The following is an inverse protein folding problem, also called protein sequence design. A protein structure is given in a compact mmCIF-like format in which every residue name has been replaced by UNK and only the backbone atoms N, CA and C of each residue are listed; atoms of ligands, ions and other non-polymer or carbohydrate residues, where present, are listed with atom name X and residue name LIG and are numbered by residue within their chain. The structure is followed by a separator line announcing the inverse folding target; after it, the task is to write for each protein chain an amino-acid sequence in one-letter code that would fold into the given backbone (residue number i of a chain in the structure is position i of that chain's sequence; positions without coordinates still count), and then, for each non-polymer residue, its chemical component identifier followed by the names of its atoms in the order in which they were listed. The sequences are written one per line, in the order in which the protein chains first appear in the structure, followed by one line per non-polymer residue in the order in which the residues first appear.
data_IF_462190330573
#
_entry.id   IF_462190330573
#
_cell.length_a   1.000
_cell.length_b   1.000
_cell.length_c   1.000
_cell.angle_alpha   90.00
_cell.angle_beta   90.00
_cell.angle_gamma   90.00
#
_symmetry.space_group_name_H-M   'P 1'
#
loop_
_entity.id
_entity.type
_entity.pdbx_description
1 polymer ?
#
# COMPACT_ATOMS: atom_id res chain seq x y z
N UNK A 1 -35.78 -3.36 -12.47
CA UNK A 1 -35.87 -2.81 -14.06
C UNK A 1 -34.62 -1.90 -14.07
N UNK A 2 -33.82 -1.31 -12.83
CA UNK A 2 -32.28 -0.80 -12.45
C UNK A 2 -31.40 -1.17 -13.09
N UNK A 3 -31.51 -2.56 -13.12
CA UNK A 3 -30.16 -3.21 -13.39
C UNK A 3 -30.24 -3.43 -15.08
N UNK A 4 -31.12 -3.14 -15.99
CA UNK A 4 -31.23 -3.24 -17.23
C UNK A 4 -30.76 -2.04 -17.55
N UNK A 5 -31.07 -0.51 -16.85
CA UNK A 5 -31.19 0.49 -17.48
C UNK A 5 -29.33 1.35 -17.34
N UNK A 6 -28.76 0.36 -16.02
CA UNK A 6 -27.30 0.76 -15.92
C UNK A 6 -26.62 0.06 -16.83
N UNK A 7 -26.79 -1.13 -16.93
CA UNK A 7 -26.22 -2.01 -18.04
C UNK A 7 -26.26 -1.55 -19.65
N UNK A 8 -27.44 -0.31 -19.98
CA UNK A 8 -27.59 -0.03 -21.42
C UNK A 8 -26.89 1.32 -21.19
N UNK A 9 -27.03 1.94 -20.06
CA UNK A 9 -25.76 3.43 -20.10
C UNK A 9 -24.53 2.53 -20.01
N UNK A 10 -24.03 1.75 -19.52
CA UNK A 10 -22.82 1.28 -19.85
C UNK A 10 -22.15 1.19 -21.46
N UNK A 11 -23.29 0.11 -21.74
CA UNK A 11 -23.45 -0.58 -23.32
C UNK A 11 -23.03 0.97 -24.22
N UNK A 12 -23.75 1.82 -23.83
CA UNK A 12 -23.60 3.25 -24.70
C UNK A 12 -22.64 3.89 -24.56
N UNK A 13 -22.46 4.21 -23.52
CA UNK A 13 -21.37 4.88 -23.35
C UNK A 13 -19.40 4.13 -23.37
N UNK A 14 -19.75 2.81 -23.80
CA UNK A 14 -18.15 1.59 -24.25
C UNK A 14 -18.53 2.11 -25.54
N UNK A 15 -19.52 1.91 -26.55
CA UNK A 15 -19.39 1.97 -27.81
C UNK A 15 -19.32 3.82 -28.49
N UNK A 16 -19.88 4.18 -27.66
CA UNK A 16 -19.35 5.87 -27.64
C UNK A 16 -18.12 6.06 -27.75
N UNK A 17 -17.34 5.63 -26.37
CA UNK A 17 -15.90 5.19 -26.17
C UNK A 17 -15.21 4.38 -27.76
N UNK A 18 -16.09 3.97 -28.15
CA UNK A 18 -15.12 2.84 -29.28
C UNK A 18 -14.28 1.67 -28.71
N UNK A 19 -14.98 1.54 -27.73
CA UNK A 19 -14.12 0.01 -27.20
C UNK A 19 -15.10 -1.39 -27.06
N UNK A 20 -14.50 -2.70 -27.32
CA UNK A 20 -15.15 -4.01 -27.25
C UNK A 20 -15.41 -4.03 -25.78
N UNK A 21 -16.39 -5.04 -25.25
CA UNK A 21 -16.12 -5.64 -23.97
C UNK A 21 -15.28 -6.17 -23.72
N UNK A 22 -14.08 -6.80 -24.02
CA UNK A 22 -13.37 -7.01 -24.09
C UNK A 22 -11.87 -6.38 -23.21
N UNK A 23 -12.04 -4.88 -23.90
CA UNK A 23 -11.08 -4.05 -24.07
C UNK A 23 -11.16 -3.10 -22.54
N UNK A 24 -12.86 -2.86 -22.29
CA UNK A 24 -13.58 -2.47 -21.14
C UNK A 24 -12.74 -3.04 -19.86
N UNK A 25 -13.14 -4.46 -19.80
CA UNK A 25 -12.73 -5.69 -19.03
C UNK A 25 -11.65 -5.86 -18.28
N UNK A 26 -10.60 -5.19 -19.60
CA UNK A 26 -9.01 -5.31 -19.50
C UNK A 26 -8.71 -4.24 -18.56
N UNK A 27 -9.51 -2.82 -18.88
CA UNK A 27 -9.44 -1.76 -17.75
C UNK A 27 -9.87 -1.47 -16.98
N UNK A 28 -10.53 -2.54 -16.46
CA UNK A 28 -10.88 -2.64 -15.33
C UNK A 28 -10.85 -4.07 -14.11
N UNK A 29 -9.22 -4.58 -14.94
CA UNK A 29 -9.08 -6.07 -14.48
C UNK A 29 -9.87 -6.93 -14.17
N UNK A 30 -10.61 -7.11 -15.00
CA UNK A 30 -12.05 -8.07 -14.53
C UNK A 30 -12.47 -9.18 -15.98
N UNK A 31 -12.84 -9.85 -15.29
CA UNK A 31 -13.21 -10.68 -17.26
C UNK A 31 -14.29 -10.34 -17.85
N UNK A 32 -14.34 -10.41 -18.86
CA UNK A 32 -15.03 -9.93 -20.37
C UNK A 32 -16.58 -10.46 -20.20
N UNK A 33 -16.24 -11.50 -19.50
CA UNK A 33 -17.77 -12.38 -18.97
C UNK A 33 -18.97 -11.53 -18.28
N UNK A 34 -17.96 -10.67 -17.36
CA UNK A 34 -18.57 -9.88 -16.12
C UNK A 34 -19.02 -8.38 -16.71
N UNK A 35 -18.47 -7.68 -18.01
CA UNK A 35 -19.43 -6.90 -18.31
C UNK A 35 -20.41 -6.76 -19.72
N UNK A 36 -20.13 -8.56 -20.21
CA UNK A 36 -21.48 -8.79 -21.07
C UNK A 36 -22.73 -9.03 -20.21
N UNK A 37 -22.38 -9.81 -18.77
CA UNK A 37 -23.52 -9.68 -17.88
C UNK A 37 -24.19 -8.58 -17.39
N UNK A 38 -23.48 -7.45 -17.26
CA UNK A 38 -23.76 -6.06 -16.90
C UNK A 38 -24.75 -5.60 -17.61
N UNK A 39 -24.57 -5.58 -18.99
CA UNK A 39 -24.96 -4.88 -20.49
C UNK A 39 -26.26 -5.64 -20.55
N UNK A 40 -26.59 -6.82 -20.25
CA UNK A 40 -27.81 -7.56 -20.49
C UNK A 40 -28.78 -6.94 -19.21
N UNK A 41 -27.94 -6.73 -18.10
CA UNK A 41 -28.44 -6.31 -16.52
C UNK A 41 -29.13 -7.62 -16.20
N UNK A 42 -28.26 -8.68 -16.25
CA UNK A 42 -28.05 -9.74 -15.49
C UNK A 42 -27.72 -9.48 -14.06
N UNK A 43 -26.50 -8.85 -13.83
CA UNK A 43 -25.71 -8.05 -13.09
C UNK A 43 -25.46 -6.90 -12.79
N UNK A 44 -24.97 -6.21 -11.83
CA UNK A 44 -24.79 -4.31 -12.02
C UNK A 44 -23.17 -4.26 -11.08
N UNK A 45 -22.48 -3.80 -11.51
CA UNK A 45 -21.13 -3.18 -11.00
C UNK A 45 -20.76 -2.74 -9.73
N UNK A 46 -20.33 -3.69 -8.96
CA UNK A 46 -20.14 -2.67 -7.37
C UNK A 46 -19.68 -1.23 -7.49
N UNK A 47 -19.70 -0.74 -6.12
CA UNK A 47 -19.40 1.03 -5.98
C UNK A 47 -18.07 1.38 -6.62
N UNK A 48 -17.14 0.60 -6.49
CA UNK A 48 -15.98 0.54 -6.57
C UNK A 48 -15.38 0.50 -7.92
N UNK A 49 -16.32 -0.48 -8.44
CA UNK A 49 -16.27 -0.78 -10.23
C UNK A 49 -16.62 0.44 -11.01
N UNK A 50 -18.18 1.18 -10.34
CA UNK A 50 -18.69 2.18 -11.22
C UNK A 50 -17.77 3.28 -10.79
N UNK A 51 -16.76 3.57 -9.94
CA UNK A 51 -16.03 4.80 -9.53
C UNK A 51 -14.91 4.45 -10.53
N UNK A 52 -14.66 3.27 -11.01
CA UNK A 52 -13.12 3.18 -12.26
C UNK A 52 -13.93 3.19 -13.86
N UNK A 53 -15.23 2.42 -13.96
CA UNK A 53 -15.61 2.58 -15.17
C UNK A 53 -16.09 3.89 -15.61
N UNK A 54 -16.45 4.87 -14.70
CA UNK A 54 -16.76 6.50 -15.09
C UNK A 54 -16.12 7.25 -15.51
N UNK A 55 -14.58 6.92 -15.25
CA UNK A 55 -13.66 7.93 -15.78
C UNK A 55 -13.01 6.96 -17.00
N UNK A 56 -13.09 5.35 -17.56
CA UNK A 56 -12.57 5.00 -18.20
C UNK A 56 -13.76 5.18 -19.75
N UNK A 57 -15.08 5.28 -19.18
CA UNK A 57 -16.28 5.72 -20.19
C UNK A 57 -16.11 7.36 -20.35
N UNK A 58 -15.55 8.51 -20.21
CA UNK A 58 -15.61 9.54 -20.27
C UNK A 58 -16.43 10.20 -19.50
N UNK A 59 -17.26 8.89 -18.44
CA UNK A 59 -18.67 10.13 -17.99
C UNK A 59 -18.72 10.08 -16.70
N UNK A 60 -19.38 11.38 -16.48
CA UNK A 60 -19.67 10.99 -14.52
C UNK A 60 -20.14 9.99 -13.52
N UNK A 61 -20.27 9.84 -12.56
CA UNK A 61 -20.44 8.67 -11.84
C UNK A 61 -22.20 9.56 -12.03
N UNK A 62 -22.72 10.30 -11.91
CA UNK A 62 -23.85 10.87 -11.82
C UNK A 62 -24.52 10.33 -13.31
N UNK A 63 -24.18 9.80 -14.38
CA UNK A 63 -24.54 9.03 -15.22
C UNK A 63 -25.14 8.48 -15.34
N UNK A 64 -24.80 7.38 -14.08
CA UNK A 64 -25.45 5.43 -14.07
C UNK A 64 -26.72 5.76 -13.15
N UNK A 65 -26.88 6.90 -12.71
CA UNK A 65 -27.77 7.23 -11.17
C UNK A 65 -29.42 7.80 -11.82
N UNK A 66 -28.94 8.57 -12.45
CA UNK A 66 -30.22 9.60 -13.14
C UNK A 66 -31.85 8.41 -13.08
N UNK A 67 -32.16 8.95 -11.91
CA UNK A 67 -33.92 8.50 -11.72
C UNK A 67 -33.89 10.13 -10.94
N UNK A 68 -33.38 11.29 -11.45
CA UNK A 68 -34.29 12.59 -11.64
C UNK A 68 -34.95 13.67 -12.64
N UNK A 69 -36.34 13.50 -12.63
CA UNK A 69 -36.73 14.40 -14.04
C UNK A 69 -36.72 15.15 -13.13
N UNK A 70 -35.89 16.62 -13.59
CA UNK A 70 -36.07 18.14 -13.43
C UNK A 70 -37.49 18.63 -14.92
N UNK A 71 -38.50 18.44 -14.12
CA UNK A 71 -39.59 19.16 -14.90
C UNK A 71 -39.33 20.73 -14.59
N UNK A 72 -38.69 21.53 -16.28
CA UNK A 72 -39.41 22.56 -16.37
C UNK A 72 -38.37 24.01 -15.64
N UNK A 73 -38.72 24.73 -16.05
CA UNK A 73 -38.77 25.56 -17.42
C UNK A 73 -37.48 26.98 -17.78
N UNK A 74 -37.32 27.93 -18.49
CA UNK A 74 -37.24 28.03 -19.76
C UNK A 74 -36.23 28.74 -20.43
N UNK A 75 -36.50 28.76 -22.00
CA UNK A 75 -35.68 29.16 -22.70
C UNK A 75 -35.17 30.86 -22.88
N UNK A 76 -34.31 30.98 -23.57
CA UNK A 76 -34.73 31.83 -24.98
C UNK A 76 -32.30 31.58 -25.40
N UNK A 77 -32.34 31.50 -26.74
CA UNK A 77 -30.98 31.32 -27.65
C UNK A 77 -30.31 33.09 -27.74
N UNK A 78 -29.31 32.76 -27.94
CA UNK A 78 -28.67 33.77 -28.26
C UNK A 78 -27.05 33.49 -28.75
N UNK A 79 -27.09 33.94 -29.82
CA UNK A 79 -25.49 33.28 -30.99
C UNK A 79 -24.45 33.96 -30.03
N UNK A 80 -23.73 33.34 -30.85
CA UNK A 80 -21.78 34.04 -30.81
C UNK A 80 -20.94 34.89 -29.56
N UNK A 81 -19.87 34.02 -29.67
CA UNK A 81 -18.63 34.66 -29.98
C UNK A 81 -17.20 33.59 -29.10
N UNK A 82 -16.38 33.37 -29.83
CA UNK A 82 -15.05 33.17 -29.65
C UNK A 82 -14.05 32.50 -28.18
N UNK A 83 -13.52 31.57 -28.68
CA UNK A 83 -12.35 31.08 -27.90
C UNK A 83 -11.27 31.84 -27.41
N UNK A 84 -10.76 31.84 -26.34
CA UNK A 84 -9.61 31.96 -26.32
C UNK A 84 -8.77 31.23 -26.42
N UNK A 85 -7.42 31.42 -26.55
CA UNK A 85 -6.64 30.25 -27.04
C UNK A 85 -6.26 29.01 -26.25
N UNK A 86 -6.13 28.30 -26.62
CA UNK A 86 -5.88 26.63 -26.37
C UNK A 86 -4.39 27.01 -24.76
N UNK A 87 -4.61 26.96 -23.73
CA UNK A 87 -3.41 26.99 -22.54
C UNK A 87 -2.92 25.35 -23.40
N UNK A 88 -1.53 25.67 -23.67
CA UNK A 88 -0.57 24.41 -23.99
C UNK A 88 -1.06 23.12 -23.17
N UNK A 89 -1.31 22.49 -23.97
CA UNK A 89 -1.46 20.42 -23.85
C UNK A 89 -0.06 20.15 -22.96
N UNK A 90 -0.65 19.93 -21.65
CA UNK A 90 0.34 19.39 -20.68
C UNK A 90 1.07 17.94 -21.37
N UNK A 91 2.08 18.60 -21.57
CA UNK A 91 3.13 17.69 -22.73
C UNK A 91 3.22 15.95 -22.14
N UNK A 92 2.91 15.11 -23.23
CA UNK A 92 2.76 13.92 -22.63
C UNK A 92 3.46 13.38 -21.52
N UNK A 93 2.70 13.28 -20.33
CA UNK A 93 3.30 12.30 -19.42
C UNK A 93 3.50 10.92 -19.95
N UNK A 94 4.92 10.61 -20.11
CA UNK A 94 5.17 8.93 -20.73
C UNK A 94 5.22 8.52 -19.38
N UNK A 95 3.93 7.67 -19.48
CA UNK A 95 3.86 6.77 -18.49
C UNK A 95 4.82 5.60 -18.59
N UNK A 96 6.19 5.50 -18.07
CA UNK A 96 7.13 4.91 -17.93
C UNK A 96 6.65 3.31 -17.09
N UNK A 97 6.42 2.64 -17.51
CA UNK A 97 5.59 1.19 -16.85
C UNK A 97 6.98 0.23 -17.34
N UNK A 98 7.90 0.02 -15.88
CA UNK A 98 9.26 -0.84 -15.86
C UNK A 98 8.40 -2.21 -14.70
N UNK A 99 7.30 -2.45 -14.98
CA UNK A 99 6.69 -3.21 -15.03
C UNK A 99 7.56 -4.67 -15.44
N UNK A 100 7.80 -5.92 -15.57
CA UNK A 100 8.30 -6.80 -15.66
C UNK A 100 9.88 -6.96 -16.37
N UNK A 101 10.44 -5.28 -15.69
CA UNK A 101 11.63 -5.11 -16.28
C UNK A 101 12.73 -5.88 -15.61
N UNK A 102 13.62 -5.90 -16.03
CA UNK A 102 15.39 -6.77 -14.83
C UNK A 102 16.31 -5.69 -15.55
N UNK A 103 16.42 -5.14 -13.74
CA UNK A 103 17.23 -4.18 -13.76
C UNK A 103 18.39 -4.45 -13.34
N UNK A 104 19.89 -4.18 -13.35
CA UNK A 104 21.12 -4.89 -12.46
C UNK A 104 21.80 -3.48 -12.78
N UNK A 105 21.72 -2.97 -11.20
CA UNK A 105 23.58 -2.11 -11.60
C UNK A 105 22.34 -0.41 -12.06
N UNK A 106 21.06 -0.59 -12.16
CA UNK A 106 20.64 0.64 -12.51
C UNK A 106 20.89 1.82 -11.58
N UNK A 107 20.77 2.83 -11.63
CA UNK A 107 20.48 4.13 -10.99
C UNK A 107 19.81 5.26 -11.13
N UNK A 108 18.81 4.96 -9.97
CA UNK A 108 17.39 5.99 -9.91
C UNK A 108 17.38 6.86 -8.98
N UNK A 109 18.55 7.11 -8.11
CA UNK A 109 19.31 8.25 -6.73
C UNK A 109 18.51 9.52 -7.86
N UNK A 110 18.12 10.00 -6.59
CA UNK A 110 17.49 11.87 -6.50
C UNK A 110 15.90 11.64 -7.59
N UNK A 111 15.26 10.51 -8.49
CA UNK A 111 14.54 10.62 -9.30
C UNK A 111 13.17 11.48 -8.44
N UNK A 112 12.44 11.91 -9.37
CA UNK A 112 11.04 12.71 -8.40
C UNK A 112 9.67 12.21 -8.90
N UNK A 113 8.97 11.98 -8.53
CA UNK A 113 7.40 11.93 -8.54
C UNK A 113 7.06 10.45 -9.19
N UNK A 114 8.51 9.46 -8.84
CA UNK A 114 8.35 8.23 -9.53
C UNK A 114 7.02 7.18 -8.87
N UNK A 115 5.52 7.69 -9.81
CA UNK A 115 4.51 6.90 -9.64
C UNK A 115 4.27 6.48 -10.51
N UNK A 116 5.56 5.50 -11.10
CA UNK A 116 5.74 4.14 -12.07
C UNK A 116 5.41 2.77 -11.52
N UNK A 117 4.89 2.13 -12.44
CA UNK A 117 4.90 0.78 -12.04
C UNK A 117 6.16 -0.03 -12.10
N UNK A 118 6.70 -1.02 -11.05
CA UNK A 118 7.40 -1.52 -11.09
C UNK A 118 7.23 -3.05 -10.25
N UNK A 119 5.80 -3.39 -11.35
CA UNK A 119 4.94 -4.64 -10.61
C UNK A 119 6.02 -5.70 -11.69
N UNK A 120 6.33 -7.52 -10.75
CA UNK A 120 6.43 -8.11 -10.90
C UNK A 120 8.25 -7.88 -11.79
N UNK A 121 8.76 -7.45 -11.63
CA UNK A 121 10.10 -6.54 -12.27
C UNK A 121 11.16 -7.36 -11.00
N UNK A 122 12.64 -7.58 -11.50
CA UNK A 122 13.79 -8.32 -11.11
C UNK A 122 14.95 -6.58 -10.53
N UNK A 123 14.96 -6.64 -9.79
CA UNK A 123 15.94 -5.55 -9.52
C UNK A 123 16.96 -5.98 -8.50
N UNK A 124 18.29 -5.97 -9.09
CA UNK A 124 19.35 -6.28 -8.26
C UNK A 124 20.25 -5.02 -8.59
N UNK A 125 21.06 -4.97 -7.22
CA UNK A 125 22.14 -3.88 -6.65
C UNK A 125 21.58 -2.41 -7.36
N UNK A 126 20.41 -2.04 -7.56
CA UNK A 126 20.00 -0.71 -8.34
C UNK A 126 20.40 0.46 -7.22
N UNK A 127 20.44 1.25 -7.53
CA UNK A 127 20.72 2.68 -6.46
C UNK A 127 18.75 3.38 -6.53
N UNK A 128 18.25 3.99 -5.49
CA UNK A 128 17.28 4.44 -5.47
C UNK A 128 17.67 5.91 -3.96
N UNK A 129 18.73 6.43 -4.22
CA UNK A 129 19.01 7.15 -3.19
C UNK A 129 18.13 8.10 -3.17
N UNK A 130 18.08 8.68 -2.41
CA UNK A 130 16.94 10.05 -1.99
C UNK A 130 16.11 10.50 -3.12
N UNK A 131 15.44 8.96 -3.62
CA UNK A 131 14.35 9.04 -4.84
C UNK A 131 13.31 9.77 -3.84
N UNK A 132 12.32 10.42 -4.81
CA UNK A 132 10.80 10.11 -3.98
C UNK A 132 9.84 9.18 -4.88
N UNK A 133 9.86 8.10 -4.36
CA UNK A 133 9.09 6.75 -4.96
C UNK A 133 7.89 6.64 -3.75
N UNK A 134 7.32 7.48 -3.50
CA UNK A 134 5.95 7.95 -2.84
C UNK A 134 4.74 6.82 -3.24
N UNK A 135 4.04 6.06 -2.80
CA UNK A 135 2.74 5.68 -3.23
C UNK A 135 3.22 4.41 -4.82
N UNK A 136 4.35 4.17 -4.38
CA UNK A 136 4.54 2.92 -5.20
C UNK A 136 3.60 1.94 -5.06
N UNK A 137 3.35 0.59 -6.32
CA UNK A 137 3.15 -0.24 -6.58
C UNK A 137 4.09 -1.29 -6.84
N UNK A 138 4.33 -2.18 -5.95
CA UNK A 138 5.51 -3.08 -6.14
C UNK A 138 4.91 -4.74 -5.88
N UNK A 139 4.05 -4.65 -6.79
CA UNK A 139 3.84 -6.29 -6.84
C UNK A 139 4.22 -7.90 -7.30
N UNK A 140 4.90 -8.63 -6.72
CA UNK A 140 5.31 -9.71 -7.02
C UNK A 140 7.07 -9.49 -7.63
N UNK A 141 7.37 -8.70 -6.84
CA UNK A 141 9.27 -8.15 -7.29
C UNK A 141 9.90 -9.20 -6.87
N UNK A 142 11.45 -9.02 -7.08
CA UNK A 142 12.68 -9.47 -6.89
C UNK A 142 13.13 -8.31 -6.51
N UNK A 143 14.06 -7.78 -5.33
CA UNK A 143 14.77 -6.71 -4.65
C UNK A 143 15.71 -7.50 -4.36
N UNK A 144 16.93 -7.27 -4.52
CA UNK A 144 17.94 -7.91 -3.88
C UNK A 144 19.51 -6.86 -3.74
N UNK A 145 19.74 -6.97 -2.75
CA UNK A 145 20.80 -5.62 -2.65
C UNK A 145 20.95 -4.78 -3.41
N UNK A 146 20.10 -3.86 -3.14
CA UNK A 146 19.25 -2.50 -3.72
C UNK A 146 19.16 -1.36 -2.79
N UNK A 147 20.18 -0.40 -3.00
CA UNK A 147 19.86 0.73 -1.99
C UNK A 147 18.50 1.60 -2.04
N UNK A 148 18.17 2.34 -0.80
CA UNK A 148 16.77 2.83 -1.07
C UNK A 148 16.88 4.29 0.24
N UNK A 149 18.36 4.52 0.56
CA UNK A 149 18.88 5.29 1.75
C UNK A 149 18.26 6.90 1.17
N UNK A 150 17.57 7.05 2.26
CA UNK A 150 17.18 9.15 2.61
C UNK A 150 16.07 8.65 1.37
N UNK A 151 15.32 7.63 0.74
CA UNK A 151 14.30 7.99 -0.19
C UNK A 151 13.03 7.99 0.67
N UNK A 152 12.09 8.79 -0.10
CA UNK A 152 10.70 8.84 0.23
C UNK A 152 9.86 7.77 -0.37
N UNK A 153 9.81 6.45 0.66
CA UNK A 153 8.57 5.14 0.14
C UNK A 153 7.45 5.32 0.62
N UNK A 154 6.66 6.27 1.35
CA UNK A 154 5.77 6.69 2.04
C UNK A 154 4.49 6.04 1.00
N UNK A 155 3.54 5.62 1.87
CA UNK A 155 2.22 5.07 1.19
C UNK A 155 2.36 3.85 0.39
N UNK A 156 3.52 3.55 -0.38
CA UNK A 156 3.77 2.63 -0.92
C UNK A 156 3.56 1.04 -0.62
N UNK A 157 3.29 -0.12 -1.73
CA UNK A 157 2.71 -1.12 -1.42
C UNK A 157 3.44 -2.30 -1.80
N UNK A 158 4.24 -2.99 -0.97
CA UNK A 158 4.60 -4.04 -1.82
C UNK A 158 3.76 -5.47 -1.19
N UNK A 159 3.49 -6.15 -2.32
CA UNK A 159 2.65 -7.14 -2.22
C UNK A 159 2.98 -8.15 -3.02
N UNK A 160 3.45 -9.34 -1.84
CA UNK A 160 4.17 -10.47 -3.05
C UNK A 160 5.13 -10.58 -3.03
N UNK A 161 6.02 -9.60 -2.25
CA UNK A 161 7.38 -9.62 -2.93
C UNK A 161 8.67 -9.76 -2.19
N UNK A 162 9.47 -10.25 -3.02
CA UNK A 162 10.56 -10.66 -2.14
C UNK A 162 11.96 -9.35 -2.17
N UNK A 163 12.45 -9.21 -0.42
CA UNK A 163 13.33 -8.14 -0.31
C UNK A 163 14.59 -8.95 0.49
N UNK A 164 15.45 -9.01 -0.18
CA UNK A 164 16.60 -9.83 0.57
C UNK A 164 18.14 -8.77 0.51
N UNK A 165 18.43 -8.58 1.63
CA UNK A 165 19.88 -8.05 1.73
C UNK A 165 19.80 -6.21 0.97
N UNK A 166 18.28 -5.75 1.28
CA UNK A 166 18.66 -3.90 0.90
C UNK A 166 18.77 -3.24 1.81
N UNK A 167 19.19 -1.82 1.55
CA UNK A 167 19.32 -1.04 2.01
C UNK A 167 18.24 0.07 2.34
N UNK A 168 17.48 0.62 3.73
CA UNK A 168 16.58 1.35 3.75
C UNK A 168 16.55 2.31 4.73
N UNK A 169 18.27 2.75 4.97
CA UNK A 169 19.07 3.65 6.00
C UNK A 169 18.04 4.84 5.95
N UNK A 170 17.55 5.55 6.94
CA UNK A 170 16.87 6.83 7.02
C UNK A 170 15.68 7.35 5.63
N UNK A 171 15.39 5.71 5.29
CA UNK A 171 14.36 6.43 4.27
C UNK A 171 12.86 6.56 4.98
N UNK A 172 11.88 7.27 4.36
CA UNK A 172 10.67 7.49 4.91
C UNK A 172 9.73 6.14 4.41
N UNK A 173 9.02 5.27 4.93
CA UNK A 173 7.83 4.19 4.65
C UNK A 173 6.68 4.68 5.52
N UNK A 174 6.29 5.64 6.22
CA UNK A 174 5.36 6.28 6.53
C UNK A 174 3.78 5.81 5.70
N UNK A 175 3.35 4.76 6.38
CA UNK A 175 2.08 4.28 6.36
C UNK A 175 2.31 3.17 5.26
N UNK A 176 3.43 2.67 4.53
CA UNK A 176 3.35 1.73 3.79
C UNK A 176 2.83 0.27 4.41
N UNK A 177 2.71 0.00 3.31
CA UNK A 177 2.33 -1.83 3.17
C UNK A 177 3.15 -2.87 2.56
N UNK A 178 3.38 -3.67 3.62
CA UNK A 178 3.78 -5.13 3.02
C UNK A 178 2.78 -6.40 3.18
N UNK A 179 2.67 -6.81 2.05
CA UNK A 179 1.44 -7.94 1.99
C UNK A 179 1.70 -9.17 1.77
N UNK A 180 2.07 -10.07 1.88
CA UNK A 180 2.35 -11.44 1.45
C UNK A 180 3.84 -11.10 1.03
N UNK A 181 4.68 -10.52 1.84
CA UNK A 181 6.35 -10.61 1.15
C UNK A 181 6.96 -11.21 2.20
N UNK A 182 8.40 -11.30 1.68
CA UNK A 182 9.55 -11.83 2.10
C UNK A 182 10.45 -10.56 2.48
N UNK A 183 11.12 -10.34 3.64
CA UNK A 183 12.02 -9.39 4.10
C UNK A 183 12.55 -9.58 4.83
N UNK A 184 13.90 -10.02 4.49
CA UNK A 184 15.08 -10.89 4.42
C UNK A 184 16.51 -9.62 4.69
N UNK A 185 17.35 -10.05 5.62
CA UNK A 185 18.77 -9.41 5.76
C UNK A 185 18.25 -7.65 5.70
N UNK A 186 17.44 -7.06 5.48
CA UNK A 186 17.30 -5.81 5.34
C UNK A 186 17.79 -4.70 6.38
N UNK A 187 17.87 -3.44 6.07
CA UNK A 187 18.41 -2.60 7.04
C UNK A 187 17.70 -1.57 7.27
N UNK A 188 16.94 -1.39 7.76
CA UNK A 188 15.95 0.04 8.28
C UNK A 188 16.58 0.75 9.28
N UNK A 189 17.64 0.92 9.24
CA UNK A 189 18.14 1.69 10.32
C UNK A 189 18.22 3.24 10.12
N UNK A 190 17.78 3.96 11.02
CA UNK A 190 17.20 5.64 11.40
C UNK A 190 15.88 5.35 10.50
N UNK A 191 15.03 4.36 9.60
CA UNK A 191 14.12 4.53 8.86
C UNK A 191 12.90 4.91 9.66
N UNK A 192 11.70 6.03 8.89
CA UNK A 192 10.79 5.91 9.80
C UNK A 192 9.45 5.74 9.14
N UNK A 193 9.04 4.28 10.47
CA UNK A 193 8.36 3.07 9.77
C UNK A 193 7.12 3.49 10.29
N UNK A 194 6.97 4.79 10.80
CA UNK A 194 5.83 5.35 10.98
C UNK A 194 4.47 4.56 10.71
N UNK A 195 3.42 4.02 11.16
CA UNK A 195 2.05 3.60 10.77
C UNK A 195 2.38 2.32 9.79
N UNK A 196 3.77 1.81 9.35
CA UNK A 196 3.87 0.64 8.42
C UNK A 196 2.74 -0.31 9.22
N UNK A 197 2.22 -1.61 7.75
CA UNK A 197 1.86 -2.54 7.90
C UNK A 197 2.35 -4.16 7.40
N UNK A 198 3.11 -4.92 8.29
CA UNK A 198 3.22 -5.86 8.00
C UNK A 198 2.63 -6.64 7.66
N UNK A 199 1.72 -7.27 6.91
CA UNK A 199 0.07 -8.09 7.04
C UNK A 199 0.88 -9.83 6.17
N UNK A 200 0.68 -10.95 6.77
CA UNK A 200 1.12 -11.97 6.01
C UNK A 200 2.22 -12.83 5.76
N UNK A 201 2.95 -11.49 6.23
CA UNK A 201 4.36 -11.43 5.46
C UNK A 201 5.47 -11.94 6.67
N UNK A 202 6.74 -12.39 6.13
CA UNK A 202 7.54 -12.91 6.49
C UNK A 202 8.94 -11.99 6.77
N UNK A 203 9.43 -11.20 8.26
CA UNK A 203 10.83 -10.71 8.77
C UNK A 203 11.11 -11.13 9.30
N UNK A 204 12.85 -11.28 8.43
CA UNK A 204 13.41 -12.03 9.32
C UNK A 204 14.58 -11.72 9.56
N UNK A 205 16.06 -11.76 10.10
CA UNK A 205 17.03 -10.80 10.64
C UNK A 205 17.55 -9.02 9.54
N UNK A 206 16.21 -8.75 10.08
CA UNK A 206 16.49 -7.19 9.60
C UNK A 206 17.01 -6.30 10.83
N UNK A 207 17.81 -5.03 10.73
CA UNK A 207 18.47 -4.63 11.85
C UNK A 207 17.18 -3.10 11.36
N UNK A 208 17.01 -2.93 12.28
CA UNK A 208 16.11 -1.57 12.70
C UNK A 208 16.52 -0.16 13.57
N UNK A 209 18.17 -0.68 13.78
CA UNK A 209 18.38 0.47 14.82
C UNK A 209 18.09 2.00 14.92
N UNK A 210 17.74 2.54 16.26
CA UNK A 210 17.23 3.97 15.58
C UNK A 210 15.99 4.41 14.69
N UNK A 211 15.52 3.43 14.13
CA UNK A 211 14.16 3.31 14.20
C UNK A 211 12.68 3.94 14.85
N UNK A 212 11.69 4.80 13.95
CA UNK A 212 11.07 5.05 14.02
C UNK A 212 9.76 4.41 14.21
N UNK A 213 9.53 3.22 15.29
CA UNK A 213 8.05 2.11 14.92
C UNK A 213 6.28 2.68 15.57
N UNK A 214 6.54 4.21 15.52
CA UNK A 214 5.03 4.60 16.08
C UNK A 214 3.93 4.14 15.14
N UNK A 215 3.14 3.75 15.94
CA UNK A 215 1.78 2.94 15.27
C UNK A 215 1.89 1.50 14.06
N UNK A 216 2.88 1.23 13.88
CA UNK A 216 3.94 -0.04 13.15
C UNK A 216 2.83 -1.20 13.89
N UNK A 217 2.35 -2.45 12.62
CA UNK A 217 1.39 -3.48 12.81
C UNK A 217 2.46 -4.64 12.19
N UNK A 218 2.34 -5.67 13.00
CA UNK A 218 2.52 -6.83 12.72
C UNK A 218 1.23 -7.52 12.71
N UNK A 219 0.65 -8.33 11.23
CA UNK A 219 -0.67 -8.97 11.58
C UNK A 219 -0.46 -10.31 10.59
N UNK A 220 -1.11 -11.28 11.13
CA UNK A 220 -0.54 -12.60 11.01
C UNK A 220 0.37 -12.95 10.14
N UNK A 221 1.52 -12.40 10.81
CA UNK A 221 3.61 -12.10 10.30
C UNK A 221 3.99 -13.01 10.77
N UNK A 222 5.75 -13.38 10.29
CA UNK A 222 6.15 -14.37 10.93
C UNK A 222 7.68 -13.21 11.22
N UNK A 223 8.31 -13.10 12.94
CA UNK A 223 9.21 -12.11 12.71
C UNK A 223 10.29 -13.02 13.69
N UNK A 224 11.06 -13.08 13.22
CA UNK A 224 12.37 -14.00 13.56
C UNK A 224 13.78 -12.72 13.17
N UNK A 225 14.58 -13.52 14.10
CA UNK A 225 16.12 -13.07 14.17
C UNK A 225 15.88 -11.41 14.18
N UNK A 226 15.00 -10.72 15.20
CA UNK A 226 14.72 -9.39 15.44
C UNK A 226 15.39 -8.51 17.55
N UNK A 227 15.89 -7.54 17.10
CA UNK A 227 16.14 -6.81 18.38
C UNK A 227 15.13 -5.60 17.72
N UNK A 228 13.70 -5.57 18.98
CA UNK A 228 13.62 -3.94 18.76
C UNK A 228 14.15 -3.43 20.06
N UNK A 229 14.12 -2.48 19.61
CA UNK A 229 15.10 -1.15 20.84
C UNK A 229 14.51 0.42 20.55
N UNK A 230 14.58 1.36 21.65
CA UNK A 230 13.80 2.18 21.36
C UNK A 230 11.90 2.26 22.31
N UNK A 231 11.85 3.65 21.95
CA UNK A 231 10.20 3.15 22.47
C UNK A 231 9.33 3.05 20.82
N UNK A 232 8.50 1.95 21.23
CA UNK A 232 7.59 1.31 20.77
C UNK A 232 6.05 2.34 21.19
N UNK A 233 5.73 3.03 20.54
CA UNK A 233 4.12 4.05 20.73
C UNK A 233 2.73 3.30 19.75
N UNK A 234 1.81 3.05 20.23
CA UNK A 234 0.88 2.96 19.40
C UNK A 234 1.01 1.33 18.55
N UNK A 235 2.21 0.63 19.05
CA UNK A 235 2.56 -0.73 18.22
C UNK A 235 1.73 -1.70 18.74
N UNK A 236 1.61 -2.82 17.42
CA UNK A 236 0.37 -3.71 17.04
C UNK A 236 1.16 -5.21 16.62
N UNK A 237 0.90 -6.50 17.31
CA UNK A 237 1.17 -7.47 16.95
C UNK A 237 0.05 -8.66 17.23
N UNK A 238 -0.54 -8.79 15.97
CA UNK A 238 -1.98 -9.68 16.14
C UNK A 238 -1.14 -10.98 15.58
N UNK A 239 -1.75 -12.09 15.95
CA UNK A 239 -1.70 -13.32 15.39
C UNK A 239 -0.15 -13.47 14.56
N UNK A 240 0.70 -13.24 15.26
CA UNK A 240 2.27 -13.55 15.11
C UNK A 240 2.74 -14.66 15.29
N UNK A 241 3.58 -15.08 14.62
CA UNK A 241 5.00 -16.35 15.06
C UNK A 241 5.63 -15.63 15.35
N UNK A 242 6.62 -15.76 16.37
CA UNK A 242 7.92 -15.30 17.08
C UNK A 242 9.03 -16.44 17.07
N UNK A 243 10.37 -16.12 16.41
CA UNK A 243 11.71 -16.83 16.96
C UNK A 243 12.68 -16.23 16.91
N UNK A 244 12.99 -16.03 18.19
CA UNK A 244 14.81 -15.55 18.59
C UNK A 244 14.52 -13.77 18.27
N UNK A 245 13.18 -13.45 18.92
CA UNK A 245 13.11 -12.12 18.72
C UNK A 245 12.85 -10.98 20.81
N UNK A 246 13.81 -10.10 20.28
CA UNK A 246 14.37 -9.54 21.91
C UNK A 246 13.51 -8.43 21.57
N UNK A 247 12.78 -7.73 22.86
CA UNK A 247 12.88 -6.65 23.35
C UNK A 247 14.31 -5.97 23.93
N UNK A 248 15.15 -5.10 23.70
CA UNK A 248 15.93 -4.31 24.66
C UNK A 248 16.06 -2.75 24.98
N UNK A 249 16.07 -2.89 26.09
CA UNK A 249 15.96 -1.13 26.19
C UNK A 249 14.88 -0.52 25.50
N UNK A 250 13.87 -0.99 25.84
CA UNK A 250 12.48 -0.85 25.09
C UNK A 250 11.52 -0.05 25.88
N UNK A 251 10.93 0.97 25.53
CA UNK A 251 10.08 1.47 26.18
C UNK A 251 8.62 1.49 25.18
N UNK A 252 7.81 0.47 25.87
CA UNK A 252 6.74 0.11 25.22
C UNK A 252 4.98 0.85 25.60
N UNK A 253 4.90 1.49 25.13
CA UNK A 253 3.76 2.47 25.57
C UNK A 253 2.54 2.15 24.19
N UNK A 254 1.45 1.89 24.68
CA UNK A 254 0.47 1.18 23.99
C UNK A 254 0.64 0.41 23.16
N UNK A 255 1.02 -1.07 23.36
CA UNK A 255 1.61 -2.02 22.61
C UNK A 255 1.26 -3.03 22.58
N UNK A 256 0.29 -3.66 21.56
CA UNK A 256 -0.67 -4.48 21.94
C UNK A 256 -0.04 -5.85 20.93
N UNK A 257 0.22 -7.38 21.96
CA UNK A 257 0.46 -8.31 21.42
C UNK A 257 -0.91 -9.58 21.41
N UNK A 258 -1.75 -9.48 20.81
CA UNK A 258 -2.81 -10.63 20.43
C UNK A 258 -2.21 -11.97 19.72
N UNK A 259 -1.32 -12.38 20.11
CA UNK A 259 -0.87 -14.20 19.89
C UNK A 259 -1.23 -15.29 20.70
N UNK A 260 -0.84 -15.90 20.02
CA UNK A 260 -1.46 -17.21 20.45
C UNK A 260 -0.58 -17.65 21.59
N UNK A 261 1.12 -17.50 21.52
CA UNK A 261 1.99 -17.68 21.73
C UNK A 261 2.94 -16.40 22.03
N UNK A 262 3.74 -15.78 23.59
CA UNK A 262 4.35 -14.92 23.47
C UNK A 262 5.78 -15.63 24.12
N UNK A 263 5.78 -16.49 24.58
CA UNK A 263 6.91 -17.54 25.02
C UNK A 263 8.15 -17.44 24.34
N UNK A 264 8.54 -17.09 23.26
CA UNK A 264 9.49 -16.85 22.89
C UNK A 264 9.98 -15.41 22.83
N UNK A 265 9.34 -14.38 23.13
CA UNK A 265 9.87 -13.28 23.09
C UNK A 265 10.67 -12.73 24.48
N UNK A 266 11.74 -12.52 24.08
CA UNK A 266 12.52 -11.79 25.35
C UNK A 266 12.43 -10.88 25.58
N UNK A 267 12.45 -10.05 26.69
CA UNK A 267 12.62 -8.68 27.39
C UNK A 267 13.63 -8.38 28.14
N UNK A 268 14.85 -7.64 28.16
CA UNK A 268 15.88 -7.13 28.49
C UNK A 268 15.81 -5.60 28.75
N UNK A 269 16.13 -4.81 29.79
CA UNK A 269 15.89 -3.73 30.37
C UNK A 269 14.68 -3.13 29.64
N UNK A 270 13.85 -3.59 29.64
CA UNK A 270 12.23 -2.66 29.22
C UNK A 270 11.77 -1.73 30.14
N UNK A 271 10.78 -0.96 29.27
CA UNK A 271 9.85 -0.36 30.46
C UNK A 271 8.38 -0.61 29.65
N UNK A 272 7.29 -0.34 30.08
CA UNK A 272 6.17 -0.92 29.55
C UNK A 272 4.82 0.49 30.56
N UNK A 273 4.00 0.39 29.35
CA UNK A 273 2.71 0.83 30.25
C UNK A 273 2.06 -0.22 31.34
N UNK A 274 1.22 0.21 31.97
CA UNK A 274 0.24 -1.30 32.89
C UNK A 274 -0.44 -1.33 32.02
N UNK A 275 -1.27 -1.07 30.68
CA UNK A 275 -2.33 -1.70 30.22
C UNK A 275 -1.21 -3.00 29.50
N UNK A 276 -0.44 -2.82 28.72
CA UNK A 276 1.10 -3.66 28.33
C UNK A 276 1.53 -4.23 28.52
N UNK A 277 1.79 -4.30 29.06
CA UNK A 277 2.08 -4.74 30.74
C UNK A 277 1.53 -5.98 31.32
N UNK A 278 0.04 -6.03 31.47
CA UNK A 278 -1.01 -6.73 31.78
C UNK A 278 -1.16 -7.41 30.33
N UNK A 279 -1.03 -7.43 29.45
CA UNK A 279 -1.97 -8.26 28.19
C UNK A 279 -0.28 -9.21 28.03
N UNK A 280 1.03 -8.53 28.14
CA UNK A 280 2.41 -9.25 28.29
C UNK A 280 1.67 -10.63 29.25
N UNK A 281 1.66 -10.15 30.20
CA UNK A 281 1.86 -11.01 31.42
C UNK A 281 0.40 -12.34 31.04
N UNK A 282 -0.65 -11.51 31.17
CA UNK A 282 -1.81 -12.64 30.68
C UNK A 282 -1.74 -13.63 29.30
N UNK A 283 -0.97 -13.11 28.07
CA UNK A 283 0.05 -13.53 27.40
C UNK A 283 0.84 -14.93 27.63
N UNK A 284 0.70 -15.04 28.60
CA UNK A 284 2.27 -16.07 29.36
C UNK A 284 3.53 -15.66 28.85
N UNK A 285 4.11 -14.07 28.72
CA UNK A 285 5.29 -14.19 28.50
C UNK A 285 5.71 -13.80 29.50
N UNK A 286 7.66 -14.11 29.49
CA UNK A 286 8.17 -13.86 30.20
C UNK A 286 8.62 -12.38 30.35
N UNK A 287 7.39 -11.54 32.18
CA UNK A 287 7.67 -10.24 31.89
C UNK A 287 9.34 -9.69 32.91
N UNK A 288 9.69 -11.11 33.37
CA UNK A 288 10.74 -10.33 34.28
C UNK A 288 11.81 -9.00 33.69
N UNK A 289 11.89 -8.86 32.64
CA UNK A 289 12.91 -8.20 32.25
C UNK A 289 12.32 -6.72 31.86
N UNK A 290 10.76 -6.36 32.52
CA UNK A 290 10.15 -5.31 32.49
C UNK A 290 9.58 -5.08 33.64
N UNK A 291 10.17 -3.18 33.34
CA UNK A 291 9.89 -2.46 34.27
C UNK A 291 8.13 -1.66 34.20
N UNK A 292 7.49 -1.70 34.98
CA UNK A 292 6.33 -0.94 35.09
C UNK A 292 6.66 0.94 34.59
N UNK A 293 6.25 1.95 33.55
CA UNK A 293 6.32 3.41 33.62
C UNK A 293 5.45 4.15 34.60
N UNK A 294 6.02 4.85 35.83
CA UNK A 294 5.39 5.25 36.77
C UNK A 294 5.07 6.52 36.22
N UNK A 295 3.90 6.80 36.61
CA UNK A 295 2.85 8.09 35.97
C UNK A 295 3.27 8.98 36.32
#
# INVERSE_FOLDING_TARGET
MEAKIIGNKIAKARKEANMSQAQLAQQLFISPQAVGKWERGESVPDIITMNRLAPILGVDLNYFSEHFLSAGTDAVAGKFAEEPPAAAKPENKHSWDMSMGNWVDADFSGLKHLHEKFSSSNMQRCKFIGADLSGLLLKGNHIVSCDFSEADISNSQFQHSHLDTNLFKECSLKAAEFSGSHIKSCNFSGADLTGVVFKSSSFQKNTMVDAVLNGTAFISSSVADLVFEGTLTDCAFDNCGFSRVTFQNSTLINTFFKCRSLKQLRFVDCQADRITYEFLKSGKADVRGITLLTA
#
